data_IF_825585196865
#
_entry.id   IF_825585196865
#
_cell.length_a   1.000
_cell.length_b   1.000
_cell.length_c   1.000
_cell.angle_alpha   90.00
_cell.angle_beta   90.00
_cell.angle_gamma   90.00
#
_symmetry.space_group_name_H-M   'P 1'
#
loop_
_entity.id
_entity.type
_entity.pdbx_description
1 polymer ?
#
# COMPACT_ATOMS: atom_id res chain seq x y z
N UNK A 1 -18.48 4.80 -0.49
CA UNK A 1 -17.94 5.53 -1.29
C UNK A 1 -16.73 4.19 -1.36
N UNK A 2 -16.07 4.26 -2.72
CA UNK A 2 -15.35 3.25 -2.79
C UNK A 2 -14.75 3.39 -2.46
N UNK A 3 -13.65 2.15 -1.49
CA UNK A 3 -12.59 2.06 -1.03
C UNK A 3 -11.29 2.11 -1.35
N UNK A 4 -10.81 3.31 -2.21
CA UNK A 4 -9.76 3.63 -3.41
C UNK A 4 -8.60 3.99 -3.08
N UNK A 5 -7.51 4.60 -3.28
CA UNK A 5 -6.54 5.50 -3.17
C UNK A 5 -6.46 5.98 -5.00
N UNK A 6 -5.89 6.98 -5.13
CA UNK A 6 -5.28 7.27 -6.36
C UNK A 6 -3.84 8.03 -5.85
N UNK A 7 -3.29 7.57 -6.89
CA UNK A 7 -2.32 8.15 -7.06
C UNK A 7 -1.54 8.60 -8.03
N UNK A 8 -0.49 9.76 -8.30
CA UNK A 8 -0.35 10.54 -9.59
C UNK A 8 0.98 10.48 -8.98
N UNK A 9 1.92 10.35 -10.35
CA UNK A 9 3.43 10.53 -10.80
C UNK A 9 3.23 12.11 -11.31
N UNK A 10 3.80 13.07 -10.40
CA UNK A 10 3.88 14.49 -11.19
C UNK A 10 5.31 14.67 -12.40
N UNK A 11 5.84 13.81 -12.44
CA UNK A 11 6.78 13.64 -13.28
C UNK A 11 6.34 13.22 -14.62
N UNK A 12 5.07 12.71 -14.77
CA UNK A 12 4.83 12.05 -16.07
C UNK A 12 3.23 12.54 -16.38
N UNK A 13 2.62 12.99 -15.02
CA UNK A 13 1.17 13.49 -15.24
C UNK A 13 0.11 11.83 -15.21
N UNK A 14 0.44 10.84 -15.11
CA UNK A 14 -0.19 9.40 -14.54
C UNK A 14 -0.67 9.28 -13.51
N UNK A 15 -1.87 9.21 -13.71
CA UNK A 15 -2.94 8.61 -12.50
C UNK A 15 -3.30 7.32 -12.77
N UNK A 16 -2.94 6.39 -11.26
CA UNK A 16 -3.81 4.75 -11.00
C UNK A 16 -4.53 4.82 -9.85
N UNK A 17 -5.62 4.53 -9.89
CA UNK A 17 -6.67 4.27 -8.51
C UNK A 17 -6.66 2.94 -8.43
N UNK A 18 -6.42 2.76 -7.42
CA UNK A 18 -6.59 1.10 -6.66
C UNK A 18 -7.21 1.23 -5.44
N UNK A 19 -7.65 -0.36 -5.19
CA UNK A 19 -8.79 -0.41 -4.27
C UNK A 19 -7.82 -0.71 -3.03
N UNK A 20 -8.33 -0.16 -1.92
CA UNK A 20 -7.67 -0.57 -0.37
C UNK A 20 -8.51 -1.82 -0.18
N UNK A 21 -7.72 -2.37 0.93
CA UNK A 21 -8.46 -3.41 1.06
C UNK A 21 -7.85 -3.92 2.70
N UNK A 22 -8.96 -3.45 3.98
CA UNK A 22 -7.87 -3.74 5.11
C UNK A 22 -7.18 -2.90 5.43
N UNK A 23 -6.97 -1.51 4.71
CA UNK A 23 -6.06 -0.29 5.32
C UNK A 23 -4.79 -0.80 4.52
N UNK A 24 -5.07 -1.55 3.23
CA UNK A 24 -3.02 -1.78 2.44
C UNK A 24 -4.19 -1.60 0.95
N UNK A 25 -3.11 -1.36 0.11
CA UNK A 25 -2.90 -1.58 -1.66
C UNK A 25 -2.03 -2.23 -1.41
N UNK A 26 -1.87 -2.98 -3.01
CA UNK A 26 -0.89 -3.51 -3.20
C UNK A 26 0.66 -2.68 -3.92
N UNK A 27 1.49 -2.64 -3.10
CA UNK A 27 2.52 -1.88 -3.39
C UNK A 27 3.46 -2.08 -5.41
N UNK A 28 3.19 -3.11 -5.49
CA UNK A 28 2.99 -3.72 -7.08
C UNK A 28 2.38 -2.18 -8.11
N UNK A 29 1.23 -1.52 -7.52
CA UNK A 29 0.67 -1.14 -8.25
C UNK A 29 1.19 0.08 -8.79
N UNK A 30 2.41 0.83 -7.92
CA UNK A 30 2.96 2.03 -8.33
C UNK A 30 4.12 1.68 -9.60
N UNK A 31 4.49 0.09 -10.19
CA UNK A 31 4.63 0.06 -10.97
C UNK A 31 4.07 0.38 -12.56
N UNK A 32 2.54 0.28 -12.21
CA UNK A 32 2.14 1.09 -13.51
C UNK A 32 2.15 2.16 -13.59
N UNK A 33 2.40 3.23 -12.96
CA UNK A 33 2.87 4.56 -12.91
C UNK A 33 4.63 4.55 -13.65
N UNK A 34 5.21 3.78 -13.16
CA UNK A 34 6.56 3.77 -13.91
C UNK A 34 7.18 2.32 -13.61
N UNK A 35 7.55 1.29 -14.41
CA UNK A 35 8.11 0.16 -13.97
C UNK A 35 9.68 -0.17 -13.10
N UNK A 36 10.17 0.84 -12.89
CA UNK A 36 11.04 1.56 -12.36
C UNK A 36 11.35 2.06 -11.08
N UNK A 37 10.55 2.47 -10.65
CA UNK A 37 9.65 2.66 -9.32
C UNK A 37 9.49 1.51 -7.89
N UNK A 38 10.72 1.66 -7.20
CA UNK A 38 10.36 1.24 -5.72
C UNK A 38 9.59 1.51 -4.57
N UNK A 39 9.21 0.89 -3.94
CA UNK A 39 9.03 1.37 -2.64
C UNK A 39 10.26 1.65 -1.70
N UNK A 40 10.61 2.65 -1.18
CA UNK A 40 11.69 2.87 0.32
C UNK A 40 11.25 2.82 1.56
N UNK A 41 10.82 1.32 2.23
CA UNK A 41 10.13 1.05 3.19
C UNK A 41 11.52 0.17 3.88
N UNK A 42 12.44 0.70 4.78
CA UNK A 42 13.53 0.16 5.63
C UNK A 42 12.89 -0.35 6.59
N UNK A 43 13.15 -1.75 6.66
CA UNK A 43 12.95 -2.99 7.73
C UNK A 43 10.98 -3.23 7.58
N UNK A 44 10.63 -2.43 6.51
CA UNK A 44 9.03 -3.41 6.83
C UNK A 44 7.96 -2.39 7.04
N UNK A 45 8.55 -1.50 7.57
CA UNK A 45 7.63 -0.97 8.94
C UNK A 45 6.26 -0.13 8.27
N UNK A 46 5.96 -0.18 7.19
CA UNK A 46 4.66 0.34 6.35
C UNK A 46 4.36 -1.14 5.15
N UNK A 47 4.45 -2.09 5.14
CA UNK A 47 4.61 -2.98 4.44
C UNK A 47 4.23 -4.31 5.10
N UNK A 48 2.62 -4.02 4.60
CA UNK A 48 2.41 -5.81 5.09
C UNK A 48 2.73 -7.13 4.20
N UNK A 49 3.61 -7.85 4.39
CA UNK A 49 4.20 -9.15 3.61
C UNK A 49 3.64 -10.01 3.38
N UNK A 50 1.90 -10.12 4.40
CA UNK A 50 1.13 -11.47 3.99
C UNK A 50 -0.05 -10.82 4.39
N UNK A 51 -0.93 -12.02 3.89
CA UNK A 51 -2.64 -12.17 4.70
C UNK A 51 -2.22 -12.91 5.76
N UNK A 52 -2.88 -12.66 7.13
CA UNK A 52 -2.72 -13.40 7.82
C UNK A 52 -3.76 -13.09 8.71
N UNK A 53 -4.63 -14.79 9.13
CA UNK A 53 -5.54 -14.90 10.30
C UNK A 53 -5.52 -15.52 11.52
N UNK A 54 -4.18 -15.53 11.66
CA UNK A 54 -3.66 -16.33 13.04
C UNK A 54 -3.68 -15.58 14.55
N UNK A 55 -2.86 -14.17 13.78
CA UNK A 55 -2.72 -13.79 15.43
C UNK A 55 -2.91 -11.94 14.78
N UNK A 56 -3.21 -11.21 15.65
CA UNK A 56 -3.65 -9.38 15.24
C UNK A 56 -2.91 -9.17 16.96
N UNK A 57 -2.27 -8.27 17.00
CA UNK A 57 -1.26 -7.62 17.45
C UNK A 57 -2.43 -6.01 17.93
N UNK A 58 -2.39 -4.85 18.48
CA UNK A 58 -3.34 -3.96 18.90
C UNK A 58 -2.16 -3.30 19.92
N UNK A 59 -0.94 -2.66 20.11
CA UNK A 59 -0.03 -2.73 20.98
C UNK A 59 -0.74 -1.22 22.19
N UNK A 60 -1.40 -0.62 21.50
CA UNK A 60 -2.03 1.04 21.86
C UNK A 60 -3.58 0.37 22.96
N UNK A 61 -3.91 -0.47 22.45
CA UNK A 61 -5.40 -1.19 22.74
C UNK A 61 -4.59 -2.13 24.26
N UNK A 62 -3.59 -2.43 23.92
CA UNK A 62 -3.18 -4.11 24.53
C UNK A 62 -4.12 -5.11 24.34
N UNK A 63 -3.60 -5.32 23.04
CA UNK A 63 -4.61 -6.78 22.47
C UNK A 63 -4.00 -7.54 21.93
#
# INVERSE_FOLDING_TARGET
MPDTITITDDRTGKTITVPIQGGVFPAAAVRELDPGLFIYDPAYMQTAACKSAITYLDGDAGI
#
